data_IF_652120849142
#
_entry.id   IF_652120849142
#
_cell.length_a   1.000
_cell.length_b   1.000
_cell.length_c   1.000
_cell.angle_alpha   90.00
_cell.angle_beta   90.00
_cell.angle_gamma   90.00
#
_symmetry.space_group_name_H-M   'P 1'
#
loop_
_entity.id
_entity.type
_entity.pdbx_description
1 polymer ?
#
# COMPACT_ATOMS: atom_id res chain seq x y z
N UNK A 1 -11.13 -28.99 -7.66
CA UNK A 1 -10.95 -27.98 -8.63
C UNK A 1 -10.65 -28.17 -9.91
N UNK A 2 -11.09 -27.06 -10.41
CA UNK A 2 -10.68 -27.43 -12.21
C UNK A 2 -10.19 -26.47 -12.60
N UNK A 3 -8.96 -26.27 -13.02
CA UNK A 3 -7.95 -25.29 -13.75
C UNK A 3 -8.01 -25.24 -15.47
N UNK A 4 -8.87 -24.41 -15.66
CA UNK A 4 -8.81 -24.39 -17.94
C UNK A 4 -8.14 -23.43 -18.71
N UNK A 5 -7.56 -24.04 -19.58
CA UNK A 5 -6.86 -22.73 -20.12
C UNK A 5 -8.37 -22.25 -21.31
N UNK A 6 -7.97 -21.24 -22.09
CA UNK A 6 -8.97 -20.78 -23.07
C UNK A 6 -9.35 -21.69 -23.92
N UNK A 7 -8.70 -22.48 -24.07
CA UNK A 7 -8.89 -23.34 -25.45
C UNK A 7 -9.24 -25.00 -25.03
N UNK A 8 -9.54 -24.84 -23.45
CA UNK A 8 -10.11 -26.03 -23.39
C UNK A 8 -11.80 -25.73 -22.59
N UNK A 9 -12.06 -24.06 -22.76
CA UNK A 9 -13.37 -23.92 -22.72
C UNK A 9 -14.06 -23.84 -24.00
N UNK A 10 -15.33 -24.77 -23.76
CA UNK A 10 -16.53 -24.85 -25.26
C UNK A 10 -16.55 -23.13 -25.53
N UNK A 11 -16.62 -23.48 -26.93
CA UNK A 11 -16.84 -22.07 -27.87
C UNK A 11 -18.03 -21.36 -27.65
N UNK A 12 -17.73 -19.92 -27.22
CA UNK A 12 -19.35 -19.21 -26.56
C UNK A 12 -19.38 -19.72 -25.21
N UNK A 13 -18.79 -20.19 -24.08
CA UNK A 13 -19.08 -20.45 -22.89
C UNK A 13 -18.16 -19.82 -21.86
N UNK A 14 -17.32 -18.94 -22.42
CA UNK A 14 -16.30 -18.33 -21.56
C UNK A 14 -16.96 -17.63 -20.32
N UNK A 15 -18.06 -16.99 -20.94
CA UNK A 15 -18.90 -16.16 -19.62
C UNK A 15 -19.14 -16.96 -18.49
N UNK A 16 -19.71 -18.27 -18.85
CA UNK A 16 -20.47 -19.36 -18.02
C UNK A 16 -19.63 -19.68 -16.88
N UNK A 17 -17.86 -19.80 -17.62
CA UNK A 17 -16.90 -20.34 -16.67
C UNK A 17 -16.39 -18.90 -15.86
N UNK A 18 -16.45 -17.95 -16.66
CA UNK A 18 -16.32 -16.43 -15.76
C UNK A 18 -16.99 -16.54 -14.39
N UNK A 19 -18.50 -16.49 -14.72
CA UNK A 19 -19.38 -16.44 -13.66
C UNK A 19 -19.06 -17.35 -12.26
N UNK A 20 -18.77 -18.53 -12.67
CA UNK A 20 -18.60 -19.99 -11.80
C UNK A 20 -16.71 -19.25 -11.47
N UNK A 21 -16.07 -19.00 -11.72
CA UNK A 21 -14.76 -18.71 -11.29
C UNK A 21 -15.00 -17.61 -10.25
N UNK A 22 -15.75 -17.17 -10.56
CA UNK A 22 -16.62 -15.46 -9.32
C UNK A 22 -17.30 -15.81 -8.69
N UNK A 23 -18.05 -17.42 -8.29
CA UNK A 23 -19.31 -17.75 -7.37
C UNK A 23 -18.66 -17.25 -5.87
N UNK A 24 -19.30 -16.39 -5.30
CA UNK A 24 -18.06 -16.05 -3.84
C UNK A 24 -19.76 -16.42 -2.72
N UNK A 25 -19.70 -17.80 -2.52
CA UNK A 25 -20.49 -18.41 -1.89
C UNK A 25 -20.02 -17.45 -0.36
N UNK A 26 -20.94 -16.92 0.28
CA UNK A 26 -22.69 -17.41 0.13
C UNK A 26 -22.86 -15.95 -0.24
N UNK A 27 -22.08 -15.02 -0.84
CA UNK A 27 -22.53 -13.26 -0.92
C UNK A 27 -23.00 -14.18 -2.86
N UNK A 28 -22.65 -14.77 -3.24
CA UNK A 28 -22.86 -14.91 -4.47
C UNK A 28 -23.20 -16.14 -4.69
N UNK A 29 -23.99 -16.89 -5.86
CA UNK A 29 -25.06 -18.27 -5.65
C UNK A 29 -23.87 -18.97 -6.65
N UNK A 30 -23.64 -20.55 -6.13
CA UNK A 30 -23.01 -21.01 -6.94
C UNK A 30 -23.33 -21.20 -8.12
N UNK A 31 -22.71 -20.97 -9.41
CA UNK A 31 -22.93 -20.78 -10.76
C UNK A 31 -22.70 -22.49 -11.46
N UNK A 32 -24.44 -22.72 -12.20
CA UNK A 32 -24.19 -23.95 -12.77
C UNK A 32 -23.80 -23.87 -13.93
N UNK A 33 -22.80 -25.05 -14.87
CA UNK A 33 -22.79 -25.65 -15.93
C UNK A 33 -22.68 -27.20 -16.34
N UNK A 34 -23.41 -27.34 -17.49
CA UNK A 34 -23.96 -28.54 -17.40
C UNK A 34 -24.61 -29.78 -16.06
N UNK A 35 -25.41 -28.89 -15.51
CA UNK A 35 -25.88 -29.75 -13.84
C UNK A 35 -24.55 -29.73 -12.94
N UNK A 36 -23.43 -29.10 -13.25
CA UNK A 36 -22.43 -28.90 -12.03
C UNK A 36 -22.10 -27.54 -11.32
N UNK A 37 -22.76 -28.02 -10.41
CA UNK A 37 -21.96 -26.39 -9.55
C UNK A 37 -21.18 -25.91 -9.06
N UNK A 38 -20.63 -24.65 -9.53
CA UNK A 38 -19.49 -24.25 -8.99
C UNK A 38 -19.44 -23.28 -8.12
N UNK A 39 -18.20 -23.31 -7.35
CA UNK A 39 -17.91 -21.72 -6.77
C UNK A 39 -16.58 -21.68 -7.25
N UNK A 40 -16.25 -20.22 -6.57
CA UNK A 40 -15.35 -19.04 -6.27
C UNK A 40 -13.44 -19.77 -6.80
N UNK A 41 -13.18 -19.97 -7.50
CA UNK A 41 -11.52 -20.28 -7.54
C UNK A 41 -10.49 -20.00 -6.19
N UNK A 42 -11.19 -18.86 -5.50
CA UNK A 42 -10.33 -18.38 -4.71
C UNK A 42 -10.01 -19.35 -3.21
N UNK A 43 -11.54 -20.25 -3.33
CA UNK A 43 -11.56 -21.24 -2.64
C UNK A 43 -10.42 -22.14 -2.67
N UNK A 44 -9.91 -22.50 -3.85
CA UNK A 44 -8.75 -23.15 -4.03
C UNK A 44 -7.22 -22.72 -3.87
N UNK A 45 -7.12 -21.40 -4.39
CA UNK A 45 -6.19 -20.40 -4.90
C UNK A 45 -6.15 -19.13 -5.32
N UNK A 46 -6.03 -18.34 -4.34
CA UNK A 46 -6.13 -16.83 -4.86
C UNK A 46 -5.02 -16.44 -6.05
N UNK A 47 -3.98 -17.09 -5.67
CA UNK A 47 -2.76 -17.26 -6.47
C UNK A 47 -2.31 -18.11 -6.96
N UNK A 48 -2.77 -18.64 -7.85
CA UNK A 48 -2.59 -19.50 -8.84
C UNK A 48 -0.93 -19.82 -9.29
N UNK A 49 0.15 -19.47 -9.22
CA UNK A 49 1.12 -19.73 -9.24
C UNK A 49 1.54 -20.82 -10.19
N UNK A 50 1.17 -21.78 -9.98
CA UNK A 50 1.78 -22.71 -10.13
C UNK A 50 1.34 -23.60 -11.42
N UNK A 51 -0.31 -22.95 -11.78
CA UNK A 51 -0.79 -23.05 -12.67
C UNK A 51 0.02 -22.12 -13.57
N UNK A 52 0.28 -20.69 -13.68
CA UNK A 52 1.26 -20.19 -14.69
C UNK A 52 2.64 -20.46 -15.15
N UNK A 53 3.23 -21.43 -13.86
CA UNK A 53 4.43 -22.02 -14.53
C UNK A 53 4.10 -23.32 -15.35
N UNK A 54 2.63 -23.96 -14.89
CA UNK A 54 2.59 -25.13 -15.90
C UNK A 54 2.12 -24.42 -17.34
N UNK A 55 2.04 -23.06 -17.58
CA UNK A 55 1.69 -22.78 -18.71
C UNK A 55 2.67 -22.05 -19.65
N UNK A 56 4.05 -22.32 -18.58
CA UNK A 56 5.31 -21.86 -19.64
C UNK A 56 5.64 -19.91 -18.95
N UNK A 57 5.31 -19.79 -17.85
CA UNK A 57 6.00 -19.01 -17.27
C UNK A 57 7.12 -18.96 -16.58
N UNK A 58 8.22 -18.06 -17.27
CA UNK A 58 9.43 -17.57 -16.75
C UNK A 58 9.32 -17.05 -15.48
N UNK A 59 8.66 -15.48 -15.64
CA UNK A 59 8.65 -14.98 -14.48
C UNK A 59 7.15 -14.80 -14.02
N UNK A 60 7.09 -14.13 -12.81
CA UNK A 60 5.94 -13.67 -12.53
C UNK A 60 5.30 -12.40 -11.50
N UNK A 61 4.29 -11.83 -12.08
CA UNK A 61 3.97 -10.73 -11.43
C UNK A 61 2.66 -10.77 -10.87
N UNK A 62 3.07 -10.85 -9.62
CA UNK A 62 1.72 -10.93 -8.43
C UNK A 62 0.96 -10.35 -7.90
N UNK A 63 -0.21 -9.85 -7.88
CA UNK A 63 -1.00 -8.67 -7.59
C UNK A 63 -1.41 -9.12 -6.13
N UNK A 64 -1.80 -9.31 -5.17
CA UNK A 64 -2.49 -9.82 -3.89
C UNK A 64 -3.64 -8.75 -3.19
N UNK A 65 -4.91 -8.76 -3.56
CA UNK A 65 -5.73 -7.37 -3.02
C UNK A 65 -6.18 -8.24 -1.71
N UNK A 66 -5.22 -9.22 -1.13
CA UNK A 66 -5.87 -10.07 0.20
C UNK A 66 -7.69 -10.37 0.22
N UNK A 67 -7.62 -10.70 -0.99
CA UNK A 67 -8.96 -11.18 -0.88
C UNK A 67 -9.64 -12.67 -0.09
N UNK A 68 -10.66 -12.55 -0.13
CA UNK A 68 -11.20 -13.50 0.88
C UNK A 68 -11.21 -14.96 0.18
N UNK A 69 -10.70 -15.63 0.60
CA UNK A 69 -10.14 -17.01 0.29
C UNK A 69 -8.87 -18.19 0.79
N UNK A 70 -7.94 -18.70 -0.40
CA UNK A 70 -6.64 -19.25 -0.06
C UNK A 70 -5.85 -18.68 -0.55
N UNK A 71 -4.95 -18.38 -0.49
CA UNK A 71 -3.38 -17.72 -0.92
C UNK A 71 -2.75 -18.96 -0.76
N UNK A 72 -1.82 -19.35 -1.63
CA UNK A 72 -1.33 -20.40 -1.40
C UNK A 72 0.29 -20.03 -1.34
N UNK A 73 1.25 -20.48 -0.67
CA UNK A 73 2.98 -20.21 -1.01
C UNK A 73 3.04 -20.21 -2.30
N UNK A 74 3.97 -19.45 -3.07
CA UNK A 74 4.50 -19.56 -4.35
C UNK A 74 5.83 -20.36 -3.90
N UNK A 75 5.68 -21.73 -4.84
CA UNK A 75 6.63 -22.66 -4.80
C UNK A 75 7.00 -23.17 -6.30
N UNK A 76 7.26 -22.28 -7.06
CA UNK A 76 7.53 -22.41 -8.57
C UNK A 76 9.06 -22.13 -8.33
N UNK A 77 9.99 -21.51 -7.52
CA UNK A 77 10.87 -21.01 -7.44
C UNK A 77 11.47 -20.33 -8.63
N UNK A 78 10.56 -19.45 -8.98
CA UNK A 78 10.66 -18.61 -10.53
C UNK A 78 10.63 -17.13 -9.71
N UNK A 79 11.42 -16.41 -10.68
CA UNK A 79 11.60 -14.78 -10.37
C UNK A 79 10.34 -14.37 -10.39
N UNK A 80 10.14 -13.68 -8.80
CA UNK A 80 8.50 -13.14 -8.70
C UNK A 80 8.73 -11.48 -8.37
N UNK A 81 7.65 -10.57 -9.18
CA UNK A 81 7.12 -9.39 -8.15
C UNK A 81 6.18 -9.53 -7.61
N UNK A 82 5.82 -9.45 -6.23
CA UNK A 82 4.90 -9.33 -5.79
C UNK A 82 4.37 -7.84 -5.14
N UNK A 83 2.87 -7.52 -5.81
CA UNK A 83 2.26 -6.57 -5.64
C UNK A 83 1.36 -6.59 -4.75
N UNK A 84 1.70 -5.51 -3.52
CA UNK A 84 0.37 -5.76 -2.59
C UNK A 84 -0.13 -4.40 -2.03
N UNK A 85 -0.72 -3.86 -1.44
CA UNK A 85 -1.10 -2.73 -1.08
C UNK A 85 -0.66 -3.15 0.53
N UNK A 86 -0.04 -1.86 0.83
CA UNK A 86 0.14 -1.40 2.41
C UNK A 86 -1.44 -0.82 3.16
N UNK A 87 -1.97 -0.50 2.30
CA UNK A 87 -3.49 0.21 3.09
C UNK A 87 -4.69 -0.96 2.76
N UNK A 88 -5.47 -0.50 3.70
CA UNK A 88 -6.77 -2.15 3.33
C UNK A 88 -7.74 -0.98 2.46
N UNK A 89 -7.48 -2.13 1.79
CA UNK A 89 -8.87 -1.62 0.28
C UNK A 89 -10.46 -1.53 0.43
N UNK A 90 -10.75 -2.01 1.66
CA UNK A 90 -11.96 -2.04 1.68
C UNK A 90 -12.62 -3.30 1.42
N UNK A 91 -14.03 -3.03 1.55
CA UNK A 91 -14.85 -4.69 1.70
C UNK A 91 -15.11 -4.67 -0.03
N UNK A 92 -15.19 -6.38 -0.49
CA UNK A 92 -14.82 -6.76 -1.88
C UNK A 92 -16.76 -6.49 -1.99
N UNK A 93 -17.60 -6.22 -1.50
CA UNK A 93 -19.40 -5.97 -1.31
C UNK A 93 -19.48 -4.77 -1.45
N UNK A 94 -18.40 -3.76 -1.04
CA UNK A 94 -18.86 -2.16 -1.18
C UNK A 94 -18.27 -1.41 -2.23
N UNK A 95 -19.85 -1.56 -3.14
CA UNK A 95 -19.19 -0.66 -4.30
C UNK A 95 -19.52 0.96 -4.19
N UNK A 96 -18.15 1.52 -3.50
CA UNK A 96 -18.32 2.70 -3.59
C UNK A 96 -17.29 3.45 -4.73
N UNK A 97 -17.49 4.92 -5.54
CA UNK A 97 -16.86 5.26 -6.38
C UNK A 97 -15.79 5.95 -5.92
N UNK A 98 -15.66 6.57 -4.78
CA UNK A 98 -14.70 7.45 -3.93
C UNK A 98 -13.59 6.15 -3.46
N UNK A 99 -13.75 5.20 -2.55
CA UNK A 99 -12.97 4.17 -2.57
C UNK A 99 -12.28 3.46 -3.68
N UNK A 100 -13.14 3.20 -4.71
CA UNK A 100 -13.02 2.71 -6.16
C UNK A 100 -11.49 3.12 -6.72
N UNK A 101 -11.94 5.05 -6.69
CA UNK A 101 -10.50 5.90 -7.21
C UNK A 101 -9.38 5.72 -6.27
N UNK A 102 -9.75 5.92 -5.17
CA UNK A 102 -8.80 5.40 -4.04
C UNK A 102 -7.54 4.12 -4.44
N UNK A 103 -8.28 2.89 -4.76
CA UNK A 103 -7.49 2.16 -4.53
C UNK A 103 -6.91 2.05 -5.82
N UNK A 104 -7.11 2.23 -7.41
CA UNK A 104 -6.55 2.38 -8.43
C UNK A 104 -5.53 3.26 -7.92
N UNK A 105 -5.03 4.48 -7.74
CA UNK A 105 -4.14 4.95 -7.30
C UNK A 105 -2.78 4.11 -6.97
N UNK A 106 -3.36 3.65 -5.49
CA UNK A 106 -3.33 3.28 -4.74
C UNK A 106 -2.33 1.58 -5.44
N UNK A 107 -3.15 1.39 -6.01
CA UNK A 107 -2.63 -0.40 -6.99
C UNK A 107 -1.48 0.34 -8.31
N UNK A 108 -1.56 1.75 -8.69
CA UNK A 108 -0.43 2.17 -9.52
C UNK A 108 0.46 2.76 -8.68
N UNK A 109 0.50 3.13 -7.62
CA UNK A 109 1.69 3.63 -6.74
C UNK A 109 2.45 2.46 -6.64
N UNK A 110 1.74 1.33 -5.88
CA UNK A 110 2.53 -0.25 -5.30
C UNK A 110 2.97 -0.89 -6.46
N UNK A 111 2.41 -0.52 -7.34
CA UNK A 111 3.25 -1.36 -8.78
C UNK A 111 4.28 -0.65 -9.08
N UNK A 112 4.61 0.87 -9.65
CA UNK A 112 5.97 1.45 -9.34
C UNK A 112 6.74 1.48 -8.18
N UNK A 113 6.34 0.97 -6.75
CA UNK A 113 7.31 0.43 -5.86
C UNK A 113 7.65 -0.48 -5.82
N UNK A 114 6.89 -1.41 -6.39
CA UNK A 114 7.42 -3.05 -6.73
C UNK A 114 8.76 -3.30 -7.65
N UNK A 115 8.54 -2.19 -8.48
CA UNK A 115 9.27 -2.27 -9.93
C UNK A 115 10.27 -1.00 -9.24
N UNK A 116 10.78 -0.49 -8.14
CA UNK A 116 11.64 0.22 -7.88
C UNK A 116 11.81 1.68 -8.25
N UNK A 117 10.78 2.01 -8.70
CA UNK A 117 10.13 3.47 -9.44
C UNK A 117 9.96 4.80 -8.91
N UNK A 118 9.14 3.76 -7.16
CA UNK A 118 9.01 4.84 -6.45
C UNK A 118 9.62 4.15 -4.87
N UNK A 119 9.88 5.07 -3.64
CA UNK A 119 10.36 4.55 -2.30
C UNK A 119 8.91 4.66 -1.24
N UNK A 120 9.31 4.77 -0.58
CA UNK A 120 8.14 4.57 0.91
C UNK A 120 7.46 3.04 0.89
N UNK A 121 6.73 2.68 1.97
CA UNK A 121 5.75 1.55 1.92
C UNK A 121 4.60 1.92 2.40
N UNK A 122 4.10 2.76 3.25
CA UNK A 122 2.61 3.80 3.31
C UNK A 122 2.54 4.55 1.93
N UNK A 123 3.64 5.40 1.36
CA UNK A 123 3.52 6.51 0.82
C UNK A 123 3.92 6.36 -0.48
N UNK A 124 3.02 6.82 -1.66
CA UNK A 124 4.15 7.12 -2.60
C UNK A 124 4.90 8.02 -2.69
N UNK A 125 6.18 7.60 -2.38
CA UNK A 125 7.39 9.05 -2.60
C UNK A 125 8.20 8.52 -3.65
N UNK A 126 8.73 9.97 -4.54
CA UNK A 126 10.01 9.79 -5.52
C UNK A 126 10.82 9.12 -5.08
N UNK A 127 11.56 8.74 -6.28
CA UNK A 127 12.72 8.00 -6.03
C UNK A 127 13.78 8.40 -6.44
N UNK A 128 13.49 9.95 -7.18
CA UNK A 128 14.27 11.00 -7.43
C UNK A 128 15.27 11.48 -6.39
N UNK A 129 16.58 11.55 -6.47
CA UNK A 129 17.40 12.03 -5.55
C UNK A 129 16.55 13.15 -4.84
N UNK A 130 16.36 13.34 -3.79
CA UNK A 130 15.71 14.33 -3.09
C UNK A 130 16.77 15.40 -3.38
N UNK A 131 16.92 16.25 -4.28
CA UNK A 131 18.09 17.60 -4.35
C UNK A 131 18.26 18.08 -3.25
N UNK A 132 19.20 18.00 -2.69
CA UNK A 132 20.22 18.34 -1.48
C UNK A 132 19.16 20.20 -0.67
N UNK A 133 18.43 20.58 -2.24
CA UNK A 133 17.61 21.62 -2.23
C UNK A 133 16.31 21.33 -1.67
N UNK A 134 15.21 20.75 -1.95
CA UNK A 134 14.25 19.68 -1.18
C UNK A 134 14.58 19.79 0.20
N UNK A 135 15.76 19.09 0.76
CA UNK A 135 16.30 19.18 1.96
C UNK A 135 16.09 19.87 2.53
N UNK A 136 16.94 20.84 1.89
CA UNK A 136 16.96 22.46 2.53
C UNK A 136 15.85 23.03 2.41
N UNK A 137 14.99 23.35 1.75
CA UNK A 137 13.39 23.95 1.53
C UNK A 137 12.81 23.33 3.02
N UNK A 138 12.76 21.69 3.12
CA UNK A 138 11.98 21.20 4.05
C UNK A 138 12.41 21.95 5.38
N UNK A 139 14.00 21.57 5.66
CA UNK A 139 14.67 21.93 6.89
C UNK A 139 14.07 23.86 6.72
N UNK A 140 13.95 24.71 6.04
CA UNK A 140 13.81 25.88 6.31
C UNK A 140 12.31 26.58 6.50
N UNK A 141 11.55 25.44 5.77
CA UNK A 141 9.91 25.33 6.21
C UNK A 141 9.89 24.70 7.41
N UNK A 142 10.35 24.11 8.04
CA UNK A 142 10.49 23.34 9.03
C UNK A 142 10.70 24.44 10.40
N UNK A 143 11.92 25.08 10.09
CA UNK A 143 12.56 25.69 10.77
C UNK A 143 11.74 27.39 11.24
N UNK A 144 11.12 27.73 10.28
CA UNK A 144 9.73 28.85 10.03
C UNK A 144 8.73 27.64 11.41
N UNK A 145 8.00 27.07 10.98
CA UNK A 145 7.25 26.32 12.11
C UNK A 145 7.54 25.80 13.51
N UNK A 146 8.61 25.21 13.80
CA UNK A 146 9.78 25.63 15.22
C UNK A 146 9.40 26.74 16.04
N UNK A 147 10.02 27.98 14.84
CA UNK A 147 10.20 29.64 15.44
C UNK A 147 8.65 29.86 15.69
N UNK A 148 7.79 29.51 15.15
CA UNK A 148 6.23 30.03 14.92
C UNK A 148 5.64 28.82 16.51
N UNK A 149 5.84 28.01 16.66
CA UNK A 149 5.35 26.96 17.35
C UNK A 149 6.32 27.32 18.91
N UNK A 150 7.35 27.67 19.03
CA UNK A 150 8.58 28.21 20.54
C UNK A 150 7.84 29.24 20.83
N UNK A 151 7.15 30.70 19.65
CA UNK A 151 6.93 31.44 20.72
C UNK A 151 5.44 31.27 20.97
N UNK A 152 4.74 30.07 20.41
CA UNK A 152 2.93 30.15 20.88
C UNK A 152 3.41 29.03 22.11
N UNK A 153 4.19 28.08 22.02
CA UNK A 153 4.03 27.13 23.18
C UNK A 153 5.45 26.78 23.56
N UNK A 154 5.83 27.14 24.46
CA UNK A 154 7.59 27.04 24.90
C UNK A 154 8.03 25.52 25.57
N UNK A 155 7.26 24.43 25.00
CA UNK A 155 7.49 23.27 26.04
C UNK A 155 8.87 22.91 25.14
N UNK A 156 9.27 21.92 25.58
CA UNK A 156 11.16 21.33 25.24
C UNK A 156 10.22 20.06 23.77
N UNK A 157 9.03 19.82 24.04
CA UNK A 157 8.73 18.49 23.22
C UNK A 157 8.76 18.66 21.60
N UNK A 158 8.60 20.19 21.30
CA UNK A 158 8.70 20.29 20.30
C UNK A 158 10.01 20.62 19.14
N UNK A 159 11.23 20.79 20.72
CA UNK A 159 12.48 20.87 19.98
C UNK A 159 13.32 19.53 19.27
N UNK A 160 12.31 18.30 19.95
CA UNK A 160 12.52 16.59 20.14
C UNK A 160 11.96 16.18 18.84
N UNK A 161 11.17 16.70 18.33
CA UNK A 161 10.57 16.34 16.73
C UNK A 161 10.79 16.65 15.86
N UNK A 162 11.40 18.27 16.24
CA UNK A 162 12.28 18.85 15.17
C UNK A 162 13.66 18.45 14.53
N UNK A 163 14.46 17.75 15.97
CA UNK A 163 15.76 17.03 15.41
C UNK A 163 15.40 16.24 14.71
N UNK A 164 14.15 15.38 15.21
CA UNK A 164 13.71 14.03 14.39
C UNK A 164 13.72 14.17 12.80
N UNK A 165 12.76 14.87 12.61
CA UNK A 165 12.79 15.65 11.03
C UNK A 165 14.07 16.26 10.61
N UNK A 166 14.88 16.86 11.21
CA UNK A 166 16.11 17.35 10.59
C UNK A 166 16.65 16.44 10.24
N UNK A 167 17.08 15.11 11.31
CA UNK A 167 17.98 14.15 10.98
C UNK A 167 17.30 13.23 9.74
N UNK A 168 16.10 13.20 9.27
CA UNK A 168 15.30 13.05 8.14
C UNK A 168 15.91 13.37 7.08
N UNK A 169 17.04 12.43 6.75
CA UNK A 169 17.95 11.87 5.35
C UNK A 169 16.94 10.74 4.55
N UNK A 170 17.50 10.71 3.19
CA UNK A 170 16.58 9.90 2.21
C UNK A 170 16.73 8.35 2.83
N UNK A 171 17.38 7.94 3.87
CA UNK A 171 17.07 6.68 4.55
C UNK A 171 16.38 6.53 5.88
N UNK A 172 15.75 8.01 6.01
CA UNK A 172 15.06 7.38 7.07
C UNK A 172 13.30 8.27 6.70
N UNK A 173 12.67 7.71 5.39
CA UNK A 173 11.48 7.91 5.08
C UNK A 173 10.45 7.47 5.82
N UNK A 174 10.88 5.90 6.33
CA UNK A 174 9.90 5.22 7.52
C UNK A 174 9.43 5.97 8.94
N UNK A 175 10.29 6.73 9.19
CA UNK A 175 9.22 7.82 10.24
C UNK A 175 8.55 8.71 10.05
N UNK A 176 8.95 9.10 8.61
CA UNK A 176 7.57 10.18 8.36
C UNK A 176 6.63 9.63 8.24
N UNK A 177 6.62 8.39 7.21
CA UNK A 177 5.57 7.64 6.94
C UNK A 177 4.57 7.19 8.02
N UNK A 178 5.08 6.96 9.04
CA UNK A 178 4.57 6.25 10.29
C UNK A 178 3.64 7.34 11.65
N UNK A 179 4.35 8.85 11.37
CA UNK A 179 3.98 10.07 11.70
C UNK A 179 1.88 10.22 10.84
N UNK A 180 3.00 10.47 9.53
CA UNK A 180 1.94 10.79 8.57
C UNK A 180 0.63 9.71 8.67
N UNK A 181 0.89 8.24 8.37
CA UNK A 181 -0.07 7.82 9.05
C UNK A 181 -1.11 7.88 10.55
N UNK A 182 -0.54 8.18 11.23
CA UNK A 182 -0.58 8.57 12.83
C UNK A 182 -1.72 10.02 12.70
N UNK A 183 -1.79 10.41 11.87
CA UNK A 183 -2.47 12.11 11.96
C UNK A 183 -3.49 11.65 10.34
N UNK A 184 -2.95 10.44 10.05
CA UNK A 184 -4.44 10.40 8.47
C UNK A 184 -3.85 11.37 7.34
N UNK A 185 -3.08 11.19 7.20
CA UNK A 185 -2.81 12.55 5.75
C UNK A 185 -3.26 11.24 4.53
N UNK A 186 -3.48 11.52 3.39
CA UNK A 186 -4.14 10.84 2.41
C UNK A 186 -3.51 10.07 1.75
N UNK A 187 -3.31 8.88 1.71
CA UNK A 187 -2.00 7.79 1.19
C UNK A 187 -2.30 7.83 -0.43
N UNK A 188 -3.13 8.53 -1.35
CA UNK A 188 -3.62 8.40 -2.55
C UNK A 188 -2.67 9.19 -3.17
N UNK A 189 -2.50 10.65 -2.94
CA UNK A 189 -1.76 10.82 -3.33
C UNK A 189 0.03 11.05 -3.91
N UNK A 190 0.44 11.40 -5.11
CA UNK A 190 1.81 11.18 -5.39
C UNK A 190 2.95 12.07 -3.91
N UNK A 191 3.98 11.77 -3.29
CA UNK A 191 4.50 12.87 -2.69
C UNK A 191 5.83 12.71 -3.03
N UNK A 192 6.59 14.12 -2.70
CA UNK A 192 8.06 13.98 -2.65
C UNK A 192 7.72 13.77 -0.69
N UNK A 193 9.25 13.78 -0.64
CA UNK A 193 9.60 13.62 0.89
C UNK A 193 9.49 14.95 1.46
N UNK A 194 9.02 16.23 0.73
CA UNK A 194 9.13 17.81 1.21
C UNK A 194 7.48 17.56 1.69
N UNK A 195 6.83 17.20 0.36
CA UNK A 195 5.26 17.57 0.21
C UNK A 195 5.12 16.23 1.40
N UNK A 196 4.69 15.57 1.71
CA UNK A 196 4.62 14.30 2.39
C UNK A 196 4.68 15.03 3.73
N UNK A 197 5.94 15.64 4.17
CA UNK A 197 6.54 16.75 5.48
C UNK A 197 4.83 17.65 5.90
N UNK A 198 5.20 18.55 4.54
CA UNK A 198 4.48 19.56 4.53
C UNK A 198 2.84 19.13 4.73
N UNK A 199 2.60 17.79 4.56
CA UNK A 199 0.87 17.41 4.27
C UNK A 199 1.02 16.88 5.80
N UNK A 200 1.81 16.20 6.88
CA UNK A 200 1.43 16.18 7.93
C UNK A 200 1.92 17.24 8.78
N UNK A 201 2.57 18.30 8.60
CA UNK A 201 2.32 19.72 9.42
C UNK A 201 0.92 20.12 9.67
N UNK A 202 0.44 20.35 8.28
CA UNK A 202 -0.95 20.69 8.11
C UNK A 202 -1.63 19.77 8.79
N UNK A 203 -1.72 18.83 9.03
CA UNK A 203 -2.63 17.68 10.27
C UNK A 203 -2.10 17.30 11.25
N UNK A 204 -0.97 18.56 11.65
CA UNK A 204 -1.33 17.87 13.05
C UNK A 204 -1.59 18.83 14.32
N UNK A 205 -1.86 18.56 15.27
CA UNK A 205 -2.52 19.56 16.57
C UNK A 205 -1.15 19.43 17.65
N UNK A 206 -1.25 19.87 17.97
CA UNK A 206 -0.28 20.52 19.23
C UNK A 206 -0.21 18.88 20.45
N UNK A 207 -1.79 18.72 20.77
CA UNK A 207 -2.30 17.94 21.80
C UNK A 207 -1.83 16.26 21.24
N UNK A 208 -1.78 16.58 19.77
CA UNK A 208 -1.58 15.05 19.10
C UNK A 208 0.08 14.52 19.09
N UNK A 209 0.60 15.64 18.80
CA UNK A 209 2.19 15.88 18.93
C UNK A 209 2.74 15.31 20.09
N UNK A 210 1.84 16.03 21.43
CA UNK A 210 2.47 15.06 22.67
C UNK A 210 2.38 13.70 22.80
N UNK A 211 1.61 13.09 22.31
CA UNK A 211 1.48 11.48 21.90
C UNK A 211 2.98 10.86 21.77
N UNK A 212 3.56 11.17 20.70
CA UNK A 212 4.78 11.15 20.02
C UNK A 212 6.44 10.72 20.48
N UNK A 213 6.12 12.04 22.05
CA UNK A 213 7.53 11.89 23.15
C UNK A 213 7.91 10.34 23.23
N UNK A 214 7.03 9.57 23.57
CA UNK A 214 7.88 8.08 23.79
C UNK A 214 8.54 7.44 23.19
N UNK A 215 8.03 7.59 21.48
CA UNK A 215 8.39 6.48 20.84
C UNK A 215 10.20 7.43 20.34
N UNK A 216 10.95 8.54 20.60
CA UNK A 216 11.50 8.92 20.42
C UNK A 216 12.50 9.19 21.48
N UNK A 217 12.78 8.82 23.01
CA UNK A 217 12.99 8.43 23.78
C UNK A 217 13.33 7.34 23.27
N UNK A 218 14.33 6.76 22.43
CA UNK A 218 14.99 5.67 21.99
C UNK A 218 16.47 6.02 22.92
N UNK A 219 16.42 4.89 23.64
CA UNK A 219 17.51 4.58 24.41
C UNK A 219 19.31 5.74 24.32
N UNK A 220 19.48 6.24 25.34
CA UNK A 220 20.29 6.71 25.76
C UNK A 220 21.13 5.71 26.78
N UNK A 221 22.00 4.52 26.01
CA UNK A 221 22.21 3.82 26.56
C UNK A 221 23.62 4.19 27.34
N UNK A 222 24.05 4.02 28.22
CA UNK A 222 24.99 3.83 29.27
C UNK A 222 26.57 4.40 28.24
#
# INVERSE_FOLDING_TARGET
>A
ARELTLDEIPQGRVKDYLMASAACFPALRAHTIDGVSYLDGGYRDNMPTALAQKMGAEELVCVDLEGVGITRPNRTGLPTTLIRSYWELGDILHFDPATARRNIELGYHDTLRAFGRLRGCAYAVDSGAGSSADAAAFHAAFEAVQKEVREKHPSTLTADIALLLAKLSDAELAPLEAVAEDVGVDPAPYYTTRSLGEAFLAKCDFERLSRFGPLFEGEAGP
#
